data_IF_683522306050
#
_entry.id   IF_683522306050
#
_cell.length_a   1.000
_cell.length_b   1.000
_cell.length_c   1.000
_cell.angle_alpha   90.00
_cell.angle_beta   90.00
_cell.angle_gamma   90.00
#
_symmetry.space_group_name_H-M   'P 1'
#
loop_
_entity.id
_entity.type
_entity.pdbx_description
1 polymer ?
#
# COMPACT_ATOMS: atom_id res chain seq x y z
N UNK A 1 2.68 2.65 35.26
CA UNK A 1 2.12 2.39 33.61
C UNK A 1 1.39 1.00 33.95
N UNK A 2 -0.20 1.17 33.23
CA UNK A 2 -1.20 0.12 33.40
C UNK A 2 -0.73 -0.50 32.43
N UNK A 3 0.12 -1.85 32.19
CA UNK A 3 0.42 -2.98 31.76
C UNK A 3 -0.73 -3.48 31.40
N UNK A 4 -1.66 -3.97 30.18
CA UNK A 4 -2.35 -3.91 29.22
C UNK A 4 -3.41 -3.31 28.82
N UNK A 5 -2.95 -2.09 28.78
CA UNK A 5 -3.82 -1.24 28.28
C UNK A 5 -3.79 -1.58 26.69
N UNK A 6 -3.26 -1.77 25.96
CA UNK A 6 -2.98 -2.44 24.40
C UNK A 6 -3.98 -3.81 24.72
N UNK A 7 -4.28 -4.40 25.26
CA UNK A 7 -5.26 -5.70 25.54
C UNK A 7 -6.69 -5.46 26.02
N UNK A 8 -6.61 -4.61 26.72
CA UNK A 8 -7.69 -4.29 27.33
C UNK A 8 -8.94 -3.38 25.84
N UNK A 9 -7.59 -2.24 25.48
CA UNK A 9 -8.28 -1.50 23.95
C UNK A 9 -8.59 -2.42 23.20
N UNK A 10 -7.90 -3.28 22.84
CA UNK A 10 -7.98 -4.51 21.64
C UNK A 10 -9.47 -5.25 21.80
N UNK A 11 -9.75 -5.42 23.34
CA UNK A 11 -11.35 -6.46 23.59
C UNK A 11 -12.44 -5.16 23.22
N UNK A 12 -12.16 -3.72 23.65
CA UNK A 12 -13.20 -3.22 23.68
C UNK A 12 -13.17 -2.78 21.96
N UNK A 13 -12.01 -2.76 20.54
CA UNK A 13 -12.18 -2.66 19.75
C UNK A 13 -12.98 -3.45 18.91
N UNK A 14 -12.91 -5.51 19.33
CA UNK A 14 -13.65 -6.34 18.85
C UNK A 14 -15.04 -6.04 19.37
N UNK A 15 -15.22 -5.33 20.17
CA UNK A 15 -16.76 -5.31 20.78
C UNK A 15 -17.41 -3.89 20.12
N UNK A 16 -16.88 -3.18 19.36
CA UNK A 16 -17.24 -1.75 18.07
C UNK A 16 -17.03 -0.86 18.75
N UNK A 17 -15.49 -0.60 19.45
CA UNK A 17 -15.16 0.79 19.76
C UNK A 17 -14.35 0.88 18.74
N UNK A 18 -14.00 2.63 18.13
CA UNK A 18 -13.76 2.75 17.69
C UNK A 18 -12.48 4.10 17.61
N UNK A 19 -11.21 4.43 17.84
CA UNK A 19 -10.38 5.28 17.94
C UNK A 19 -10.32 6.11 17.29
N UNK A 20 -10.85 7.99 18.04
CA UNK A 20 -10.59 8.99 17.40
C UNK A 20 -9.24 9.47 17.33
N UNK A 21 -9.25 10.96 16.86
CA UNK A 21 -8.20 11.95 17.21
C UNK A 21 -8.47 12.31 19.08
N UNK A 22 -9.74 12.20 19.67
CA UNK A 22 -10.05 12.37 20.67
C UNK A 22 -9.90 11.38 22.22
N UNK A 23 -9.58 10.60 21.27
CA UNK A 23 -8.96 9.14 22.25
C UNK A 23 -6.94 9.50 22.85
N UNK A 24 -7.07 9.00 23.88
CA UNK A 24 -5.66 8.86 24.50
C UNK A 24 -5.05 7.45 23.38
N UNK A 25 -4.23 7.33 22.86
CA UNK A 25 -3.68 6.71 22.05
C UNK A 25 -2.09 6.60 22.01
N UNK A 26 -1.83 6.95 23.38
CA UNK A 26 -0.33 7.12 23.72
C UNK A 26 0.10 5.63 23.98
N UNK A 27 -0.55 4.98 24.05
CA UNK A 27 -0.26 3.36 24.74
C UNK A 27 0.32 2.92 23.74
N UNK A 28 -0.14 2.98 22.49
CA UNK A 28 0.28 2.68 21.09
C UNK A 28 1.89 2.88 20.95
N UNK A 29 2.40 3.87 21.27
CA UNK A 29 3.89 4.14 21.30
C UNK A 29 4.70 3.88 23.03
N UNK A 30 3.94 3.53 24.13
CA UNK A 30 4.63 3.63 24.95
C UNK A 30 4.52 1.50 25.53
N UNK A 31 3.62 1.17 25.49
CA UNK A 31 3.23 -0.06 26.02
C UNK A 31 4.71 -0.79 24.99
N UNK A 32 4.23 -1.89 25.72
CA UNK A 32 5.54 -3.36 25.40
C UNK A 32 5.07 -3.89 23.94
N UNK A 33 5.99 -4.21 23.06
CA UNK A 33 5.73 -4.48 21.88
C UNK A 33 4.93 -5.36 21.81
N UNK A 34 5.24 -6.56 22.62
CA UNK A 34 4.48 -8.06 22.38
C UNK A 34 3.12 -7.94 22.91
N UNK A 35 3.01 -7.11 24.11
CA UNK A 35 1.71 -7.10 24.79
C UNK A 35 0.81 -6.18 23.41
N UNK A 36 1.27 -5.11 22.21
CA UNK A 36 0.90 -3.99 21.08
C UNK A 36 0.42 -5.45 20.05
N UNK A 37 1.30 -6.22 19.65
CA UNK A 37 1.46 -7.27 18.67
C UNK A 37 -0.26 -8.42 19.12
N UNK A 38 0.23 -8.54 20.25
CA UNK A 38 -0.82 -10.02 20.42
C UNK A 38 -2.11 -9.02 20.66
N UNK A 39 -2.49 -8.01 20.77
CA UNK A 39 -3.69 -7.34 20.93
C UNK A 39 -4.14 -6.97 19.13
N UNK A 40 -3.20 -6.16 18.71
CA UNK A 40 -3.30 -6.08 16.88
C UNK A 40 -3.52 -7.63 16.41
N UNK A 41 -2.89 -8.86 16.62
CA UNK A 41 -3.06 -10.02 16.18
C UNK A 41 -4.50 -10.50 16.25
N UNK A 42 -5.14 -10.21 17.79
CA UNK A 42 -6.54 -10.26 18.02
C UNK A 42 -7.61 -9.31 17.65
N UNK A 43 -7.94 -8.07 17.40
CA UNK A 43 -8.14 -7.50 16.70
C UNK A 43 -8.50 -8.21 15.04
N UNK A 44 -7.08 -8.24 14.49
CA UNK A 44 -7.21 -8.89 12.64
C UNK A 44 -7.88 -10.14 13.36
N UNK A 45 -7.77 -11.06 13.67
CA UNK A 45 -8.49 -12.13 14.05
C UNK A 45 -10.11 -12.03 13.88
N UNK A 46 -10.46 -11.24 14.84
CA UNK A 46 -11.79 -11.16 15.48
C UNK A 46 -12.45 -10.49 14.21
N UNK A 47 -11.90 -9.03 13.43
CA UNK A 47 -13.01 -8.63 12.39
C UNK A 47 -12.22 -8.48 11.08
N UNK A 48 -11.12 -9.52 10.44
CA UNK A 48 -10.88 -9.45 9.35
C UNK A 48 -10.50 -11.65 9.32
N UNK A 49 -10.70 -11.94 9.85
CA UNK A 49 -10.60 -13.40 10.06
C UNK A 49 -9.10 -14.22 9.48
N UNK A 50 -8.78 -15.27 9.62
CA UNK A 50 -7.76 -16.14 9.12
C UNK A 50 -7.68 -15.91 7.36
N UNK A 51 -8.07 -14.98 6.85
CA UNK A 51 -7.79 -14.48 5.73
C UNK A 51 -6.43 -13.66 5.00
N UNK A 52 -6.04 -13.76 4.49
CA UNK A 52 -4.58 -13.08 3.59
C UNK A 52 -4.96 -12.81 1.95
N UNK A 53 -4.87 -11.43 1.60
CA UNK A 53 -4.84 -10.90 0.10
C UNK A 53 -3.80 -10.83 0.25
N UNK A 54 -3.20 -11.49 -1.27
CA UNK A 54 -1.87 -11.39 -2.09
C UNK A 54 -2.46 -10.55 -3.55
N UNK A 55 -1.64 -9.71 -3.45
CA UNK A 55 -1.95 -8.49 -4.74
C UNK A 55 -0.18 -8.78 -5.38
N UNK A 56 -0.34 -8.47 -6.69
CA UNK A 56 0.64 -8.18 -7.21
C UNK A 56 0.75 -7.25 -8.41
N UNK A 57 1.68 -6.42 -8.69
CA UNK A 57 1.40 -5.41 -9.41
C UNK A 57 3.11 -5.61 -10.78
N UNK A 58 2.66 -4.95 -11.83
CA UNK A 58 3.26 -4.63 -13.11
C UNK A 58 3.87 -2.88 -12.92
N UNK A 59 5.09 -2.40 -13.41
CA UNK A 59 5.53 -1.22 -13.19
C UNK A 59 4.64 -1.27 -15.37
N UNK A 60 3.85 -0.94 -15.48
CA UNK A 60 3.36 -0.23 -17.02
C UNK A 60 4.26 0.33 -18.02
N UNK A 61 4.76 1.54 -17.08
CA UNK A 61 5.66 2.34 -17.43
C UNK A 61 6.11 3.20 -16.39
N UNK A 62 8.26 3.18 -17.01
CA UNK A 62 8.67 3.12 -15.89
C UNK A 62 9.77 4.35 -16.18
N UNK A 63 10.45 5.71 -15.49
CA UNK A 63 10.88 6.86 -15.53
C UNK A 63 10.13 7.90 -16.01
N UNK A 64 10.81 9.35 -15.80
CA UNK A 64 10.40 10.66 -16.51
C UNK A 64 9.14 10.93 -16.26
N UNK A 65 9.30 10.68 -14.98
CA UNK A 65 8.31 11.22 -13.87
C UNK A 65 8.62 12.35 -13.53
N UNK A 66 7.34 13.36 -13.68
CA UNK A 66 7.76 15.05 -13.80
C UNK A 66 7.90 15.46 -12.16
N UNK A 67 7.21 14.81 -11.56
CA UNK A 67 7.07 14.95 -10.22
C UNK A 67 8.64 14.66 -9.10
N UNK A 68 8.56 15.22 -7.81
CA UNK A 68 10.01 15.32 -7.11
C UNK A 68 9.79 14.62 -6.11
N UNK A 69 9.21 13.88 -5.94
CA UNK A 69 8.71 12.46 -4.59
C UNK A 69 10.50 12.23 -4.22
N UNK A 70 11.00 12.62 -2.87
CA UNK A 70 12.15 12.41 -2.72
C UNK A 70 12.73 11.21 -2.59
N UNK A 71 11.85 10.15 -2.65
CA UNK A 71 11.57 8.64 -2.18
C UNK A 71 11.63 7.55 -3.99
N UNK A 72 11.00 8.61 -4.93
CA UNK A 72 11.06 7.92 -5.89
C UNK A 72 12.06 7.55 -7.23
N UNK A 73 12.64 6.37 -7.41
CA UNK A 73 13.25 6.29 -8.17
C UNK A 73 13.03 6.72 -9.64
N UNK A 74 11.89 6.57 -9.98
CA UNK A 74 11.11 7.02 -11.63
C UNK A 74 11.08 8.59 -11.29
N UNK A 75 11.75 9.54 -10.26
CA UNK A 75 11.55 10.47 -10.64
C UNK A 75 12.19 11.30 -11.99
N UNK A 76 12.38 12.06 -12.76
CA UNK A 76 12.85 12.64 -13.66
C UNK A 76 14.08 13.45 -13.05
N UNK A 77 13.51 14.70 -11.77
CA UNK A 77 14.30 15.16 -11.07
C UNK A 77 15.67 14.75 -10.09
N UNK A 78 15.80 13.07 -10.18
CA UNK A 78 17.00 12.49 -9.31
C UNK A 78 17.54 11.63 -10.48
N UNK A 79 19.14 11.60 -10.51
CA UNK A 79 19.74 10.39 -11.19
C UNK A 79 19.90 9.47 -10.72
N UNK A 80 18.73 8.56 -11.12
CA UNK A 80 18.72 7.13 -10.75
C UNK A 80 18.78 6.23 -12.02
N UNK A 81 19.62 4.83 -11.44
CA UNK A 81 19.78 3.83 -12.82
C UNK A 81 18.85 2.82 -13.05
N UNK A 82 17.46 3.42 -12.89
CA UNK A 82 16.24 2.49 -13.46
C UNK A 82 16.42 2.41 -14.89
N UNK A 83 16.06 1.56 -15.48
CA UNK A 83 15.34 0.78 -16.85
C UNK A 83 14.19 1.84 -17.28
N UNK A 84 13.85 2.81 -18.23
CA UNK A 84 12.91 3.75 -18.55
C UNK A 84 12.55 3.05 -20.12
N UNK A 85 10.94 3.10 -20.13
CA UNK A 85 9.89 2.54 -21.13
C UNK A 85 9.33 2.83 -21.24
N UNK A 86 7.97 3.26 -22.48
CA UNK A 86 6.89 3.95 -22.44
C UNK A 86 6.14 2.98 -22.05
N UNK A 87 4.87 3.04 -21.74
CA UNK A 87 3.69 2.12 -21.77
C UNK A 87 3.78 1.11 -22.30
N UNK A 88 4.04 -0.34 -21.63
CA UNK A 88 4.28 -1.39 -22.23
C UNK A 88 2.64 -1.72 -23.07
N UNK A 89 3.03 -2.97 -23.64
CA UNK A 89 2.32 -3.19 -24.82
C UNK A 89 1.12 -4.31 -24.32
N UNK A 90 -0.33 -3.94 -24.74
CA UNK A 90 -1.50 -4.13 -23.96
C UNK A 90 -1.28 -5.91 -23.95
N UNK A 91 -0.63 -6.66 -25.14
CA UNK A 91 -0.42 -8.15 -25.23
C UNK A 91 0.51 -8.60 -23.63
N UNK A 92 1.54 -7.73 -23.59
CA UNK A 92 2.53 -8.35 -22.75
C UNK A 92 1.92 -8.33 -21.14
N UNK A 93 0.96 -6.91 -20.52
CA UNK A 93 0.20 -6.93 -19.45
C UNK A 93 -0.79 -7.75 -19.39
N UNK A 94 -1.33 -8.52 -20.37
CA UNK A 94 -2.20 -9.14 -20.37
C UNK A 94 -1.72 -10.95 -20.18
N UNK A 95 -0.51 -10.83 -21.24
CA UNK A 95 0.33 -12.50 -20.74
C UNK A 95 0.69 -12.02 -19.17
N UNK A 96 1.02 -11.04 -18.92
CA UNK A 96 1.79 -11.05 -17.08
C UNK A 96 0.66 -11.26 -16.40
N UNK A 97 -0.64 -11.03 -16.53
CA UNK A 97 -1.89 -10.91 -16.13
C UNK A 97 -2.23 -12.45 -15.51
N UNK A 98 -2.31 -13.16 -16.62
CA UNK A 98 -2.43 -14.72 -16.70
C UNK A 98 -1.53 -15.36 -15.69
N UNK A 99 -0.43 -15.16 -15.95
CA UNK A 99 0.80 -16.06 -14.93
C UNK A 99 0.36 -15.74 -13.77
N UNK A 100 -0.10 -14.21 -12.97
CA UNK A 100 -0.27 -13.80 -11.90
C UNK A 100 -1.76 -14.46 -11.69
N UNK A 101 -2.82 -14.56 -12.44
CA UNK A 101 -4.07 -15.32 -12.31
C UNK A 101 -3.56 -16.58 -11.76
N UNK A 102 -2.87 -17.73 -12.73
CA UNK A 102 -2.32 -18.82 -12.68
C UNK A 102 -2.07 -19.11 -11.37
N UNK A 103 -1.01 -18.21 -10.82
CA UNK A 103 -0.61 -18.47 -9.44
C UNK A 103 -1.61 -18.26 -8.29
N UNK A 104 -2.85 -17.76 -8.39
CA UNK A 104 -4.08 -17.84 -7.61
C UNK A 104 -3.74 -16.31 -6.93
N UNK A 105 -3.12 -15.64 -7.39
CA UNK A 105 -3.06 -14.44 -7.05
C UNK A 105 -4.70 -13.57 -7.26
N UNK A 106 -5.05 -13.04 -6.07
CA UNK A 106 -6.20 -12.14 -6.46
C UNK A 106 -6.69 -10.97 -6.42
N UNK A 107 -5.42 -10.04 -6.99
CA UNK A 107 -5.93 -8.43 -7.31
C UNK A 107 -4.52 -8.53 -7.89
N UNK A 108 -4.51 -7.72 -9.40
CA UNK A 108 -3.38 -7.75 -10.34
C UNK A 108 -3.31 -5.97 -10.47
N UNK A 109 -2.53 -5.24 -10.42
CA UNK A 109 -2.42 -3.61 -10.43
C UNK A 109 -1.31 -3.19 -11.54
N UNK A 110 -1.68 -2.63 -12.76
CA UNK A 110 -0.77 -2.17 -12.98
C UNK A 110 -0.61 -0.66 -12.53
N UNK A 111 0.67 -0.37 -12.84
CA UNK A 111 1.43 0.93 -11.89
C UNK A 111 2.10 1.53 -12.99
N UNK A 112 1.84 3.12 -12.92
CA UNK A 112 2.95 3.67 -13.94
C UNK A 112 3.07 4.86 -13.42
N UNK A 113 4.33 5.04 -13.65
CA UNK A 113 5.10 6.30 -13.72
C UNK A 113 4.44 7.43 -14.61
N UNK A 114 4.72 9.26 -13.86
CA UNK A 114 3.97 10.44 -13.97
C UNK A 114 3.23 10.41 -13.32
N UNK A 115 2.84 11.99 -13.46
CA UNK A 115 2.00 12.88 -12.67
C UNK A 115 0.56 12.13 -12.93
N UNK A 116 0.03 12.11 -14.43
CA UNK A 116 -1.12 11.27 -14.67
C UNK A 116 -0.93 10.89 -15.96
N UNK A 117 -1.38 9.36 -15.93
CA UNK A 117 -1.22 9.15 -17.55
C UNK A 117 -2.09 9.68 -18.60
N UNK A 118 -1.86 9.84 -19.85
CA UNK A 118 -3.16 10.83 -20.56
C UNK A 118 -2.87 10.60 -22.44
N UNK A 119 -3.42 10.58 -22.82
CA UNK A 119 -3.62 10.84 -24.02
C UNK A 119 -3.32 8.80 -24.77
N UNK A 120 -2.49 8.75 -25.75
CA UNK A 120 -2.33 7.44 -26.38
C UNK A 120 -2.44 6.27 -25.40
N UNK A 121 -1.00 6.78 -24.47
CA UNK A 121 -0.93 5.29 -23.59
C UNK A 121 -2.08 5.64 -22.17
N UNK A 122 -2.88 6.34 -22.12
CA UNK A 122 -3.72 6.39 -21.11
C UNK A 122 -5.26 5.23 -22.23
N UNK A 123 -4.98 5.55 -23.32
CA UNK A 123 -5.48 4.60 -24.28
C UNK A 123 -4.86 2.95 -24.30
N UNK A 124 -3.92 3.19 -24.46
CA UNK A 124 -3.62 1.85 -24.56
C UNK A 124 -4.07 0.98 -23.22
N UNK A 125 -3.45 1.84 -21.91
CA UNK A 125 -4.57 1.30 -20.44
C UNK A 125 -5.54 0.59 -20.57
N UNK A 126 -6.17 1.78 -21.13
CA UNK A 126 -7.78 1.35 -21.44
C UNK A 126 -8.28 0.34 -22.13
N UNK A 127 -7.02 -0.42 -23.05
CA UNK A 127 -7.17 -1.32 -23.92
C UNK A 127 -6.79 -2.91 -23.25
N UNK A 128 -5.77 -2.78 -22.64
CA UNK A 128 -5.43 -3.64 -22.01
C UNK A 128 -6.11 -4.12 -20.60
N UNK A 129 -6.91 -3.25 -19.79
CA UNK A 129 -7.64 -3.36 -18.67
C UNK A 129 -8.91 -4.25 -19.76
N UNK A 130 -10.05 -3.82 -20.70
CA UNK A 130 -10.93 -4.40 -21.72
C UNK A 130 -10.16 -5.77 -21.82
N UNK A 131 -9.46 -5.82 -22.13
CA UNK A 131 -8.84 -7.10 -22.46
C UNK A 131 -8.25 -8.46 -21.11
N UNK A 132 -7.76 -7.96 -20.65
CA UNK A 132 -8.02 -8.68 -18.95
C UNK A 132 -9.26 -8.81 -18.18
N UNK A 133 -10.04 -7.58 -18.61
CA UNK A 133 -11.51 -8.68 -17.98
C UNK A 133 -11.99 -9.45 -18.88
N UNK A 134 -11.93 -9.06 -19.97
CA UNK A 134 -12.71 -9.97 -20.76
C UNK A 134 -12.21 -11.65 -20.46
N UNK A 135 -10.41 -11.44 -20.22
CA UNK A 135 -9.96 -12.86 -20.01
C UNK A 135 -9.49 -13.45 -18.68
N UNK A 136 -9.60 -12.86 -18.38
CA UNK A 136 -9.40 -13.28 -16.41
C UNK A 136 -10.32 -12.81 -15.66
N UNK A 137 -10.64 -13.39 -14.60
CA UNK A 137 -10.74 -13.46 -13.36
C UNK A 137 -10.61 -12.86 -12.12
N UNK A 138 -9.12 -12.67 -12.21
CA UNK A 138 -8.48 -11.90 -11.60
C UNK A 138 -8.69 -10.80 -11.06
N UNK A 139 -8.95 -9.86 -9.73
CA UNK A 139 -9.40 -8.29 -9.92
C UNK A 139 -8.40 -7.54 -10.23
N UNK A 140 -8.98 -6.31 -10.77
CA UNK A 140 -8.14 -5.43 -11.48
C UNK A 140 -8.06 -4.34 -10.78
N UNK A 141 -6.97 -3.63 -10.43
CA UNK A 141 -5.88 -2.42 -9.89
C UNK A 141 -5.51 -1.57 -11.05
N UNK A 142 -5.86 -0.19 -11.14
CA UNK A 142 -4.87 0.78 -11.48
C UNK A 142 -3.83 1.71 -10.44
N UNK A 143 -3.00 2.17 -10.65
CA UNK A 143 -2.25 3.33 -10.41
C UNK A 143 -1.72 4.14 -11.61
N UNK A 144 -2.51 5.14 -11.84
CA UNK A 144 -1.61 6.23 -13.41
C UNK A 144 -1.90 7.43 -12.62
N UNK A 145 -1.54 7.87 -11.33
CA UNK A 145 -0.96 9.26 -10.58
C UNK A 145 -2.56 9.92 -10.74
N UNK A 146 -2.68 11.36 -10.89
CA UNK A 146 -3.44 12.31 -10.64
C UNK A 146 -4.86 12.63 -12.02
N UNK A 147 -5.13 11.55 -11.63
CA UNK A 147 -6.50 11.47 -13.40
C UNK A 147 -7.71 12.33 -12.49
N UNK A 148 -8.24 12.59 -13.56
CA UNK A 148 -9.21 13.32 -13.63
C UNK A 148 -10.65 12.44 -13.46
N UNK A 149 -12.11 13.13 -13.06
CA UNK A 149 -13.09 11.90 -12.53
C UNK A 149 -13.96 11.18 -13.50
N UNK A 150 -14.00 11.65 -14.88
CA UNK A 150 -13.58 11.18 -15.99
C UNK A 150 -12.80 10.18 -17.04
N UNK A 151 -11.84 10.26 -16.58
CA UNK A 151 -10.72 9.33 -16.18
C UNK A 151 -10.96 7.78 -15.57
N UNK A 152 -11.52 8.24 -14.38
CA UNK A 152 -11.99 7.15 -13.29
C UNK A 152 -13.20 6.63 -13.82
N UNK A 153 -14.23 7.16 -14.51
CA UNK A 153 -15.45 6.38 -14.90
C UNK A 153 -15.27 5.41 -16.47
N UNK A 154 -14.09 6.15 -17.43
CA UNK A 154 -13.33 5.28 -17.81
C UNK A 154 -12.37 4.01 -17.79
N UNK A 155 -11.73 4.20 -16.53
CA UNK A 155 -10.96 2.67 -15.78
C UNK A 155 -11.93 1.94 -15.72
N UNK A 156 -13.61 2.01 -14.83
CA UNK A 156 -14.26 1.62 -13.75
C UNK A 156 -14.66 0.57 -15.51
N UNK A 157 -15.01 1.42 -16.30
CA UNK A 157 -15.94 0.99 -17.48
C UNK A 157 -15.01 -0.17 -18.63
N UNK A 158 -14.09 0.00 -18.30
CA UNK A 158 -12.60 -0.99 -18.45
C UNK A 158 -12.88 -2.62 -17.82
N UNK A 159 -12.64 -2.25 -16.70
CA UNK A 159 -13.53 -3.39 -15.91
C UNK A 159 -12.22 -3.41 -14.35
N UNK A 160 -11.65 -1.96 -13.92
CA UNK A 160 -11.38 -1.90 -12.98
C UNK A 160 -11.68 -1.78 -12.04
N UNK A 161 -11.29 -2.34 -10.59
CA UNK A 161 -12.59 -2.48 -9.91
C UNK A 161 -11.54 -1.37 -8.11
N UNK A 162 -11.12 -1.42 -8.39
CA UNK A 162 -10.03 -0.59 -7.38
C UNK A 162 -8.97 0.51 -7.78
N UNK A 163 -8.94 1.45 -7.20
CA UNK A 163 -7.62 2.47 -7.41
C UNK A 163 -6.80 2.51 -6.49
N UNK A 164 -5.23 2.40 -6.69
CA UNK A 164 -4.52 2.80 -6.14
C UNK A 164 -3.36 4.23 -5.55
N UNK A 165 -4.00 4.75 -4.66
CA UNK A 165 -3.42 6.54 -4.66
C UNK A 165 -3.05 6.62 -3.15
N UNK A 166 -1.85 6.38 -2.89
CA UNK A 166 -1.07 6.71 -1.72
C UNK A 166 -1.03 8.50 -0.78
N UNK A 167 -1.22 8.16 -0.16
CA UNK A 167 -1.25 9.88 0.99
C UNK A 167 0.27 9.75 0.92
N UNK A 168 0.72 8.82 1.17
CA UNK A 168 2.02 9.00 1.61
C UNK A 168 3.14 9.15 2.88
N UNK A 169 2.34 10.19 3.39
CA UNK A 169 2.93 10.30 5.08
C UNK A 169 1.53 11.12 5.31
N UNK A 170 1.76 11.61 7.01
CA UNK A 170 0.96 12.85 7.42
C UNK A 170 0.80 14.01 6.48
N UNK A 171 -0.13 14.87 6.81
CA UNK A 171 -0.43 16.19 5.86
C UNK A 171 0.57 17.10 6.70
N UNK A 172 1.39 16.76 7.68
CA UNK A 172 2.62 17.61 7.74
C UNK A 172 3.77 17.58 7.46
N UNK A 173 3.84 16.11 7.18
CA UNK A 173 5.15 15.90 6.71
C UNK A 173 5.13 16.14 5.23
N UNK A 174 4.34 16.10 4.38
CA UNK A 174 4.17 15.87 3.09
C UNK A 174 5.15 16.61 2.09
N UNK A 175 4.93 17.75 2.74
CA UNK A 175 5.67 19.18 1.90
C UNK A 175 7.23 18.45 2.00
N UNK A 176 7.62 17.83 3.40
CA UNK A 176 9.27 17.44 3.08
C UNK A 176 9.71 16.45 1.79
N UNK A 177 8.90 15.80 1.71
CA UNK A 177 8.90 14.71 0.68
C UNK A 177 8.53 14.77 -1.28
N UNK A 178 7.85 15.64 -1.03
CA UNK A 178 7.24 16.45 -2.29
C UNK A 178 6.60 17.79 -2.63
N UNK A 179 7.01 18.50 -3.57
CA UNK A 179 6.41 19.88 -3.34
C UNK A 179 5.88 20.26 -5.45
N UNK A 180 5.68 18.99 -5.69
CA UNK A 180 5.15 19.42 -7.17
C UNK A 180 3.97 18.93 -7.19
N UNK A 181 3.12 18.44 -6.15
CA UNK A 181 1.74 18.22 -5.91
C UNK A 181 2.16 18.08 -4.28
N UNK A 182 0.29 18.35 -3.72
CA UNK A 182 0.22 18.62 -2.27
C UNK A 182 -0.48 17.24 -1.96
N UNK A 183 -0.75 17.19 -0.40
CA UNK A 183 -1.85 16.41 0.34
C UNK A 183 -2.81 16.36 -0.50
N UNK A 184 -3.36 17.60 -0.15
CA UNK A 184 -5.00 18.26 -0.62
C UNK A 184 -4.85 17.27 -1.87
N UNK A 185 -4.04 17.39 -2.98
CA UNK A 185 -4.16 16.88 -4.71
C UNK A 185 -4.11 15.16 -4.14
N UNK A 186 -3.46 14.45 -3.45
CA UNK A 186 -4.11 13.04 -3.22
C UNK A 186 -5.51 12.67 -2.39
N UNK A 187 -5.95 13.92 -1.68
CA UNK A 187 -6.83 13.26 -1.22
C UNK A 187 -8.24 14.03 -2.59
N UNK A 188 -7.97 14.82 -2.87
CA UNK A 188 -9.38 15.04 -4.26
C UNK A 188 -8.84 13.92 -4.69
N UNK A 189 -7.75 12.79 -5.62
CA UNK A 189 -7.61 11.91 -5.91
C UNK A 189 -8.59 10.47 -5.47
N UNK A 190 -8.51 10.81 -4.12
CA UNK A 190 -9.09 9.91 -3.68
C UNK A 190 -10.50 9.70 -3.62
N UNK A 191 -10.99 11.19 -3.73
CA UNK A 191 -12.35 11.38 -3.72
C UNK A 191 -13.05 11.24 -4.90
N UNK A 192 -12.48 11.52 -5.84
CA UNK A 192 -12.36 11.38 -7.82
C UNK A 192 -12.75 9.95 -8.23
N UNK A 193 -12.42 9.23 -7.52
CA UNK A 193 -11.99 7.43 -7.97
C UNK A 193 -13.24 7.30 -7.17
N UNK A 194 -13.30 7.83 -6.09
CA UNK A 194 -14.77 7.13 -5.38
C UNK A 194 -16.30 7.52 -5.50
N UNK A 195 -16.36 8.34 -6.61
CA UNK A 195 -17.10 9.26 -7.03
C UNK A 195 -17.77 8.86 -8.42
N UNK A 196 -16.47 8.08 -9.04
CA UNK A 196 -16.52 7.27 -10.20
C UNK A 196 -16.76 5.42 -9.62
N UNK A 197 -17.22 5.42 -8.57
CA UNK A 197 -17.45 3.97 -7.99
C UNK A 197 -16.48 3.02 -8.01
N UNK A 198 -15.15 3.30 -7.82
CA UNK A 198 -14.10 2.66 -7.24
C UNK A 198 -13.78 2.27 -6.01
N UNK A 199 -13.23 1.09 -5.82
CA UNK A 199 -13.02 1.08 -4.57
C UNK A 199 -11.39 1.75 -4.46
N UNK A 200 -10.79 1.99 -3.45
CA UNK A 200 -9.25 3.16 -2.81
C UNK A 200 -8.90 2.07 -2.30
N UNK A 201 -7.14 1.73 -2.45
CA UNK A 201 -6.21 1.20 -1.85
C UNK A 201 -5.31 2.63 -1.67
N UNK A 202 -5.27 2.87 -0.31
CA UNK A 202 -4.77 4.45 0.33
C UNK A 202 -3.58 3.61 1.11
N UNK A 203 -2.30 4.28 1.11
CA UNK A 203 -1.34 4.12 2.78
C UNK A 203 -0.46 4.94 2.29
N UNK A 204 0.49 4.15 2.83
CA UNK A 204 1.76 5.15 2.82
C UNK A 204 3.52 4.50 2.75
N UNK A 205 4.60 5.58 3.06
CA UNK A 205 5.67 4.77 2.88
C UNK A 205 6.17 5.49 4.65
N UNK A 206 7.15 4.23 5.56
CA UNK A 206 7.64 4.85 6.95
C UNK A 206 9.11 4.60 6.49
N UNK A 207 10.23 5.54 7.44
CA UNK A 207 11.18 5.55 7.20
C UNK A 207 11.56 6.89 6.29
N UNK A 208 11.01 7.60 6.22
CA UNK A 208 11.37 8.93 5.17
C UNK A 208 11.71 10.30 6.23
N UNK A 209 11.66 9.76 7.53
CA UNK A 209 12.32 10.89 8.61
C UNK A 209 11.01 11.46 8.91
N UNK A 210 9.66 10.65 8.60
CA UNK A 210 8.73 11.13 9.66
C UNK A 210 8.57 10.50 10.65
N UNK A 211 8.00 11.41 11.72
CA UNK A 211 7.92 11.51 13.34
C UNK A 211 6.44 9.97 13.94
N UNK A 212 6.75 9.73 15.24
CA UNK A 212 5.74 9.23 15.33
C UNK A 212 4.15 9.59 15.02
N UNK A 213 4.22 10.57 15.93
CA UNK A 213 2.94 11.55 15.57
C UNK A 213 2.41 11.53 14.12
N UNK A 214 3.62 11.37 13.31
CA UNK A 214 2.77 11.73 11.85
C UNK A 214 2.67 9.96 11.51
N UNK A 215 2.96 9.14 11.43
CA UNK A 215 2.45 7.65 11.37
C UNK A 215 0.89 7.40 11.71
N UNK A 216 0.69 8.12 13.73
CA UNK A 216 -0.52 7.96 13.66
C UNK A 216 -1.48 9.19 12.89
N UNK A 217 -1.08 9.86 12.42
CA UNK A 217 -1.81 10.83 11.65
C UNK A 217 -2.22 10.63 10.59
N UNK A 218 -1.05 9.51 9.94
CA UNK A 218 -1.78 9.16 8.39
C UNK A 218 -2.36 7.87 8.88
N UNK A 219 -2.53 6.89 9.94
CA UNK A 219 -3.31 5.91 10.39
C UNK A 219 -4.88 6.51 10.57
N UNK A 220 -5.06 7.65 11.62
CA UNK A 220 -5.61 8.46 11.67
C UNK A 220 -6.74 8.89 10.38
N UNK A 221 -5.52 9.70 9.46
CA UNK A 221 -6.41 10.18 7.98
C UNK A 221 -6.78 8.89 7.30
N UNK A 222 -6.76 7.65 7.11
CA UNK A 222 -6.81 6.56 6.66
C UNK A 222 -7.95 6.09 6.68
N UNK A 223 -8.34 6.33 8.35
CA UNK A 223 -9.43 5.45 9.46
C UNK A 223 -10.89 6.88 9.09
N UNK A 224 -10.69 7.79 8.55
CA UNK A 224 -11.49 9.05 8.61
C UNK A 224 -11.84 9.22 6.95
N UNK A 225 -11.10 8.65 6.71
CA UNK A 225 -11.46 8.27 4.67
C UNK A 225 -11.94 7.26 4.25
N UNK A 226 -12.38 6.05 5.67
CA UNK A 226 -12.76 4.81 5.66
C UNK A 226 -12.40 3.98 4.30
N UNK A 227 -10.38 4.20 4.55
CA UNK A 227 -9.95 2.70 3.95
C UNK A 227 -9.90 1.76 4.23
N UNK A 228 -10.18 1.08 3.38
CA UNK A 228 -10.38 -0.48 3.71
C UNK A 228 -9.45 -1.68 2.93
N UNK A 229 -8.14 -0.61 2.30
CA UNK A 229 -6.80 -1.53 2.04
C UNK A 229 -5.94 -0.93 2.21
N UNK A 230 -4.92 -0.94 3.38
CA UNK A 230 -3.81 0.33 3.45
C UNK A 230 -2.37 -0.41 2.98
N UNK A 231 -1.93 -0.19 1.75
CA UNK A 231 -0.45 -0.81 2.01
C UNK A 231 0.76 0.37 2.70
N UNK A 232 1.47 -0.21 3.34
CA UNK A 232 2.62 -0.02 4.12
C UNK A 232 3.46 -0.36 3.55
N UNK A 233 4.42 0.55 3.27
CA UNK A 233 6.08 0.59 2.50
C UNK A 233 6.98 0.73 3.47
N UNK A 234 8.10 0.13 3.42
CA UNK A 234 8.90 0.40 4.20
C UNK A 234 9.91 1.23 3.23
N UNK A 235 10.59 2.65 3.60
CA UNK A 235 11.46 3.03 2.69
C UNK A 235 13.03 2.21 2.74
N UNK A 236 13.30 1.69 0.89
CA UNK A 236 14.58 1.40 0.57
C UNK A 236 15.19 2.24 0.04
N UNK A 237 16.15 3.22 0.54
CA UNK A 237 17.00 3.86 0.02
C UNK A 237 17.50 3.58 -1.46
N UNK A 238 17.45 4.46 -2.42
CA UNK A 238 17.81 4.04 -3.63
C UNK A 238 18.86 5.29 -4.19
N UNK A 239 20.13 5.09 -4.73
CA UNK A 239 21.04 5.72 -4.76
C UNK A 239 20.78 6.63 -5.94
N UNK A 240 21.14 7.85 -5.81
CA UNK A 240 20.82 9.02 -6.43
C UNK A 240 19.05 9.68 -6.20
N UNK A 241 19.05 9.44 -5.15
CA UNK A 241 17.45 9.83 -4.49
C UNK A 241 17.66 11.07 -3.81
N UNK A 242 17.17 11.78 -2.65
CA UNK A 242 16.93 12.49 -1.73
C UNK A 242 17.25 11.81 -0.53
N UNK A 243 16.29 10.57 -0.68
CA UNK A 243 16.85 9.77 0.38
C UNK A 243 17.36 8.63 0.81
N UNK A 244 18.65 8.77 -0.08
CA UNK A 244 19.54 7.48 -0.53
C UNK A 244 20.62 7.22 0.93
N UNK A 245 20.52 8.67 1.84
CA UNK A 245 21.72 7.92 2.72
C UNK A 245 20.57 7.67 4.29
N UNK A 246 19.01 7.50 4.40
CA UNK A 246 18.07 7.91 5.55
C UNK A 246 18.15 6.15 5.98
N UNK A 247 19.00 6.14 7.31
CA UNK A 247 18.81 5.15 7.93
C UNK A 247 17.90 4.43 7.72
N UNK A 248 18.15 2.69 7.42
CA UNK A 248 16.70 2.12 7.69
C UNK A 248 16.06 1.97 8.61
N UNK A 249 14.70 1.78 8.92
CA UNK A 249 14.19 1.18 9.90
C UNK A 249 14.71 -0.19 10.66
N UNK A 250 14.25 -0.05 12.23
CA UNK A 250 14.24 -1.18 12.65
C UNK A 250 13.38 -1.70 12.41
N UNK A 251 13.47 -3.13 12.75
CA UNK A 251 12.44 -3.98 12.64
C UNK A 251 11.07 -3.64 13.45
N UNK A 252 11.55 -3.31 15.14
CA UNK A 252 11.00 -3.20 15.90
C UNK A 252 10.04 -1.86 15.55
N UNK A 253 10.30 -0.99 14.84
CA UNK A 253 9.30 -0.19 14.57
C UNK A 253 8.51 -0.19 13.24
N UNK A 254 8.60 -1.39 12.80
CA UNK A 254 7.83 -1.47 11.75
C UNK A 254 6.82 -2.65 11.98
N UNK A 255 7.05 -3.28 12.93
CA UNK A 255 6.16 -4.72 13.59
C UNK A 255 5.08 -3.49 14.51
N UNK A 256 5.78 -2.36 15.19
CA UNK A 256 4.94 -1.15 16.19
C UNK A 256 3.91 -0.45 15.12
N UNK A 257 4.67 -0.07 13.79
CA UNK A 257 3.83 0.67 13.00
C UNK A 257 2.18 0.02 12.93
N UNK A 258 2.92 -1.33 12.06
CA UNK A 258 1.82 -2.33 11.55
C UNK A 258 1.19 -2.68 12.66
N UNK A 259 0.96 -2.77 14.24
CA UNK A 259 0.43 -2.73 14.68
C UNK A 259 -0.46 -1.52 15.27
N UNK A 260 0.00 -0.33 15.69
CA UNK A 260 -0.51 0.60 15.32
C UNK A 260 -1.78 0.84 14.23
N UNK A 261 -1.67 0.39 13.00
CA UNK A 261 -2.33 0.51 12.00
C UNK A 261 -3.61 -0.29 12.19
N UNK A 262 -3.55 -1.61 12.46
CA UNK A 262 -4.41 -2.39 13.11
C UNK A 262 -5.19 -1.62 14.20
N UNK A 263 -4.74 -0.70 14.80
CA UNK A 263 -5.89 -0.51 15.95
C UNK A 263 -6.33 0.68 15.41
N UNK A 264 -6.08 1.14 14.75
CA UNK A 264 -6.42 2.75 13.78
C UNK A 264 -7.32 2.59 13.08
N UNK A 265 -7.36 1.30 12.19
CA UNK A 265 -7.82 0.94 11.25
C UNK A 265 -8.61 -0.78 11.18
N UNK A 266 -9.06 -1.04 12.28
CA UNK A 266 -9.37 -2.44 12.57
C UNK A 266 -9.81 -3.47 11.63
N UNK A 267 -10.80 -3.08 10.98
CA UNK A 267 -11.80 -3.75 9.56
C UNK A 267 -10.27 -4.34 8.54
N UNK A 268 -9.54 -2.88 7.99
CA UNK A 268 -9.01 -2.78 7.08
C UNK A 268 -8.15 -3.69 6.60
N UNK A 269 -7.33 -4.31 5.39
CA UNK A 269 -6.48 -5.15 5.11
C UNK A 269 -5.39 -4.34 4.97
N UNK A 270 -4.27 -4.41 5.90
CA UNK A 270 -2.85 -3.91 6.14
C UNK A 270 -2.34 -4.78 5.29
N UNK A 271 -1.30 -4.00 4.17
CA UNK A 271 -1.03 -4.58 3.25
C UNK A 271 0.88 -4.68 3.42
N UNK A 272 1.56 -5.59 3.49
CA UNK A 272 2.79 -5.52 3.83
C UNK A 272 2.92 -5.16 2.20
N UNK A 273 3.82 -4.34 1.74
CA UNK A 273 4.27 -3.87 0.47
C UNK A 273 6.11 -3.59 -0.24
N UNK A 274 6.33 -2.47 -0.34
CA UNK A 274 7.96 -2.43 -0.53
C UNK A 274 8.38 -2.67 0.66
N UNK A 275 9.77 -3.05 1.00
CA UNK A 275 11.11 -3.00 1.85
C UNK A 275 10.44 -4.56 2.43
N UNK A 276 9.32 -5.13 2.42
CA UNK A 276 9.43 -6.63 3.03
C UNK A 276 10.47 -7.70 3.45
N UNK A 277 10.83 -7.07 2.02
CA UNK A 277 12.00 -8.66 1.33
C UNK A 277 12.90 -8.39 2.06
N UNK A 278 13.12 -7.21 2.99
CA UNK A 278 14.56 -6.86 3.72
C UNK A 278 14.50 -7.10 5.33
N UNK A 279 13.05 -7.91 5.54
CA UNK A 279 12.77 -8.07 6.80
C UNK A 279 13.11 -9.64 7.20
N UNK A 280 14.09 -9.94 8.08
CA UNK A 280 14.17 -11.55 8.56
C UNK A 280 13.96 -12.49 8.21
N UNK A 281 12.56 -12.45 8.25
CA UNK A 281 11.66 -13.43 8.50
C UNK A 281 10.43 -13.26 7.24
N UNK A 282 10.63 -12.41 6.23
CA UNK A 282 9.76 -11.99 5.12
C UNK A 282 8.62 -11.64 5.66
N UNK A 283 8.35 -10.70 6.60
CA UNK A 283 7.20 -10.17 7.27
C UNK A 283 6.22 -10.69 7.89
N UNK A 284 6.65 -12.52 8.46
CA UNK A 284 6.24 -13.58 9.25
C UNK A 284 5.50 -12.55 10.54
N UNK A 285 6.48 -11.99 11.09
CA UNK A 285 6.42 -11.33 12.53
C UNK A 285 5.41 -10.12 12.01
N UNK A 286 5.26 -9.32 11.33
CA UNK A 286 4.48 -8.33 10.61
C UNK A 286 2.66 -8.95 10.41
N UNK A 287 2.61 -10.51 10.01
CA UNK A 287 1.08 -10.69 9.86
C UNK A 287 0.94 -10.95 11.27
N UNK A 288 1.43 -11.17 12.18
CA UNK A 288 1.34 -11.53 13.73
C UNK A 288 1.06 -10.43 14.61
N UNK A 289 1.43 -9.06 13.52
CA UNK A 289 1.47 -7.65 14.53
C UNK A 289 0.14 -7.04 13.95
N UNK A 290 -1.05 -7.83 13.24
CA UNK A 290 -1.77 -7.72 12.61
C UNK A 290 -2.16 -7.20 11.27
N UNK A 291 -1.20 -7.59 10.42
CA UNK A 291 -1.17 -7.40 8.86
C UNK A 291 -1.98 -8.57 8.90
N UNK A 292 -3.12 -8.62 7.33
CA UNK A 292 -3.67 -9.21 6.77
C UNK A 292 -3.44 -9.40 5.07
N UNK A 293 -2.54 -8.67 4.38
CA UNK A 293 -2.38 -8.56 3.26
C UNK A 293 -0.64 -8.26 2.55
N UNK A 294 -0.41 -9.07 1.50
CA UNK A 294 1.15 -7.97 1.00
C UNK A 294 0.66 -7.96 -0.69
N UNK A 295 1.84 -7.30 -1.02
CA UNK A 295 2.25 -7.39 -2.68
C UNK A 295 3.51 -8.55 -2.77
N UNK A 296 3.11 -9.32 -3.57
CA UNK A 296 4.00 -10.54 -4.19
C UNK A 296 4.55 -10.21 -4.96
N UNK A 297 5.30 -10.85 -5.67
CA UNK A 297 6.05 -10.91 -6.79
C UNK A 297 6.87 -9.72 -6.89
N UNK A 298 7.71 -8.88 -7.43
CA UNK A 298 8.42 -8.21 -7.91
C UNK A 298 7.69 -6.44 -7.86
N UNK A 299 8.53 -5.96 -7.19
CA UNK A 299 8.29 -3.93 -6.83
C UNK A 299 8.27 -3.48 -8.76
N UNK A 300 7.92 -1.94 -8.30
CA UNK A 300 8.34 -1.38 -9.42
C UNK A 300 9.35 -1.35 -10.22
N UNK A 301 10.91 -1.33 -9.15
CA UNK A 301 11.91 -1.03 -9.36
C UNK A 301 12.89 -1.97 -8.65
N UNK A 302 12.63 -2.81 -7.48
CA UNK A 302 12.96 -3.70 -6.94
C UNK A 302 12.42 -5.12 -7.11
N UNK A 303 13.13 -5.95 -6.48
CA UNK A 303 12.68 -7.13 -5.87
C UNK A 303 11.69 -7.74 -4.76
N UNK A 304 10.52 -8.31 -5.14
CA UNK A 304 9.71 -8.72 -3.91
C UNK A 304 9.95 -9.94 -3.95
N UNK A 305 8.80 -10.46 -3.03
CA UNK A 305 9.29 -11.50 -2.32
C UNK A 305 7.96 -12.52 -3.66
N UNK A 306 9.18 -14.01 -3.63
CA UNK A 306 8.32 -14.86 -4.36
C UNK A 306 7.10 -15.21 -4.54
N UNK A 307 5.68 -15.25 -5.50
CA UNK A 307 4.65 -16.21 -5.18
C UNK A 307 4.41 -17.15 -4.09
N UNK A 308 4.99 -17.96 -4.55
CA UNK A 308 4.90 -19.86 -3.73
C UNK A 308 5.61 -19.64 -2.83
N UNK A 309 6.27 -18.59 -2.40
CA UNK A 309 6.75 -18.43 -1.35
C UNK A 309 6.43 -17.73 0.26
N UNK A 310 5.43 -16.76 -0.55
CA UNK A 310 4.79 -16.26 0.07
C UNK A 310 3.23 -17.03 0.48
N UNK A 311 2.84 -17.77 -0.61
CA UNK A 311 1.69 -18.77 -0.28
C UNK A 311 2.10 -19.68 0.86
N UNK A 312 3.34 -20.29 1.13
CA UNK A 312 3.50 -21.25 1.49
C UNK A 312 3.88 -20.90 3.20
N UNK A 313 4.34 -19.35 3.02
CA UNK A 313 4.83 -18.88 4.36
C UNK A 313 3.27 -18.22 4.96
N UNK A 314 2.27 -18.08 4.02
CA UNK A 314 1.10 -17.96 4.76
C UNK A 314 0.26 -18.77 5.15
N UNK A 315 0.26 -20.26 4.35
CA UNK A 315 -0.45 -21.50 4.49
C UNK A 315 0.51 -21.87 6.43
N UNK A 316 1.59 -22.28 6.09
CA UNK A 316 1.90 -22.45 7.82
C UNK A 316 1.66 -21.77 8.96
N UNK A 317 1.31 -20.27 8.50
CA UNK A 317 0.57 -19.56 9.59
C UNK A 317 -1.02 -19.62 9.69
N UNK A 318 -1.09 -20.87 8.91
CA UNK A 318 -2.61 -20.96 9.06
C UNK A 318 -4.08 -19.52 8.80
N UNK A 319 -2.97 -19.42 7.53
CA UNK A 319 -3.97 -18.24 6.49
C UNK A 319 -4.56 -18.96 5.22
N UNK A 320 -5.88 -19.07 4.99
CA UNK A 320 -6.55 -19.11 3.77
C UNK A 320 -5.92 -17.88 2.70
N UNK A 321 -6.13 -18.54 1.40
CA UNK A 321 -5.74 -17.56 0.41
C UNK A 321 -6.93 -16.94 -0.53
#
# INVERSE_FOLDING_TARGET
MRSGAAEHTAEEIIKGKRLTQEDDVSFLLTEDLDALRRGADAIRKALCGQYAELCSIINGRSGRCPENCKFCAQSACWQTKIEEYPFLEPTAILSDCRLHEARHVRRYSVVTAGRALSGQEFEQALAAYRSMAKSCSISLCASHGLLSEADFHRLKEAGVTRYHANIETSRRNFPNICTTHTFDDKLEVIRRARAAGLDVCSGGIIGMGETWEDRVDMAFTLSGLKILSIPLNVLRPIPGTPFENLPPLSEEDILRTVAVFRYLNPEAQIRLAAGRNSMADSGRNAFLSGANAAITGDMLTTSGNGIDADQKMLAEMGFSL
#
